data_IF_859614866113
#
_entry.id   IF_859614866113
#
_cell.length_a   1.000
_cell.length_b   1.000
_cell.length_c   1.000
_cell.angle_alpha   90.00
_cell.angle_beta   90.00
_cell.angle_gamma   90.00
#
_symmetry.space_group_name_H-M   'P 1'
#
loop_
_entity.id
_entity.type
_entity.pdbx_description
1 polymer ?
#
# COMPACT_ATOMS: atom_id res chain seq x y z
N UNK A 1 -13.82 2.38 11.48
CA UNK A 1 -13.10 3.13 9.75
C UNK A 1 -11.67 2.89 10.04
N UNK A 2 -10.91 3.42 10.13
CA UNK A 2 -9.27 3.63 9.85
C UNK A 2 -8.69 2.29 10.77
N UNK A 3 -9.10 1.56 11.79
CA UNK A 3 -8.84 0.67 12.77
C UNK A 3 -9.00 -0.61 12.47
N UNK A 4 -10.19 -0.60 11.29
CA UNK A 4 -10.81 -2.05 10.67
C UNK A 4 -10.04 -1.83 9.26
N UNK A 5 -9.55 -0.54 8.78
CA UNK A 5 -8.95 -0.69 7.22
C UNK A 5 -7.68 -1.52 7.60
N UNK A 6 -6.92 -0.34 8.52
CA UNK A 6 -5.14 -1.15 8.95
C UNK A 6 -5.68 -2.39 9.15
N UNK A 7 -6.61 -3.20 10.40
CA UNK A 7 -7.02 -4.97 10.47
C UNK A 7 -7.07 -5.74 9.36
N UNK A 8 -7.96 -5.24 8.69
CA UNK A 8 -8.70 -6.19 7.50
C UNK A 8 -8.24 -6.08 6.07
N UNK A 9 -7.25 -5.07 5.43
CA UNK A 9 -6.79 -4.79 4.42
C UNK A 9 -5.92 -5.79 3.56
N UNK A 10 -6.65 -6.65 3.15
CA UNK A 10 -5.23 -8.02 2.61
C UNK A 10 -4.33 -7.57 1.64
N UNK A 11 -4.39 -6.29 1.31
CA UNK A 11 -3.55 -5.81 0.32
C UNK A 11 -2.20 -4.67 1.31
N UNK A 12 -2.50 -4.20 1.96
CA UNK A 12 -1.40 -4.06 3.74
C UNK A 12 -1.13 -5.28 4.03
N UNK A 13 -1.37 -6.24 4.61
CA UNK A 13 -1.01 -7.09 5.13
C UNK A 13 -0.05 -8.06 4.11
N UNK A 14 -0.33 -8.13 2.73
CA UNK A 14 0.43 -8.57 1.97
C UNK A 14 1.78 -7.74 1.81
N UNK A 15 1.35 -6.46 1.77
CA UNK A 15 2.68 -5.55 1.87
C UNK A 15 3.65 -5.66 2.93
N UNK A 16 2.80 -6.31 4.24
CA UNK A 16 3.75 -5.79 5.70
C UNK A 16 4.77 -7.40 5.31
N UNK A 17 3.77 -8.75 4.86
CA UNK A 17 4.64 -10.00 5.31
C UNK A 17 5.71 -9.80 3.38
N UNK A 18 5.36 -9.07 2.36
CA UNK A 18 6.51 -8.74 1.49
C UNK A 18 7.83 -8.18 2.68
N UNK A 19 7.65 -7.42 2.75
CA UNK A 19 8.02 -6.32 3.94
C UNK A 19 8.92 -7.31 4.88
N UNK A 20 8.56 -8.44 5.43
CA UNK A 20 9.04 -9.43 6.50
C UNK A 20 10.13 -10.11 5.55
N UNK A 21 9.24 -10.75 4.74
CA UNK A 21 10.33 -11.67 3.92
C UNK A 21 11.68 -11.43 3.49
N UNK A 22 11.11 -9.75 2.58
CA UNK A 22 12.56 -9.13 2.11
C UNK A 22 13.49 -8.70 3.13
N UNK A 23 12.69 -8.53 4.65
CA UNK A 23 13.65 -8.39 5.86
C UNK A 23 14.80 -9.38 6.26
N UNK A 24 13.99 -10.51 6.09
CA UNK A 24 14.86 -12.24 6.54
C UNK A 24 15.53 -12.28 6.36
N UNK A 25 15.16 -12.39 4.63
CA UNK A 25 16.23 -12.82 3.45
C UNK A 25 17.60 -12.01 3.48
N UNK A 26 17.11 -10.50 3.34
CA UNK A 26 18.50 -9.36 4.01
C UNK A 26 19.43 -10.22 5.07
N UNK A 27 18.87 -10.46 6.28
CA UNK A 27 19.16 -10.09 7.44
C UNK A 27 19.60 -11.65 7.76
N UNK A 28 20.14 -12.54 6.81
CA UNK A 28 20.27 -13.59 7.26
C UNK A 28 22.09 -14.01 7.68
N UNK A 29 21.75 -14.87 8.69
CA UNK A 29 23.04 -14.71 9.80
C UNK A 29 23.37 -13.49 10.85
N UNK A 30 22.41 -12.69 10.65
CA UNK A 30 22.72 -11.44 12.08
C UNK A 30 21.05 -11.84 13.23
N UNK A 31 21.57 -10.97 14.02
CA UNK A 31 20.93 -10.83 15.09
C UNK A 31 19.24 -10.31 14.72
N UNK A 32 18.94 -10.09 13.21
CA UNK A 32 17.87 -9.45 12.59
C UNK A 32 17.52 -10.26 11.87
N UNK A 33 17.75 -11.40 11.66
CA UNK A 33 17.49 -12.63 10.67
C UNK A 33 15.54 -13.30 11.37
N UNK A 34 15.30 -14.29 11.03
CA UNK A 34 14.23 -14.78 11.47
C UNK A 34 12.88 -14.63 11.74
N UNK A 35 13.47 -12.80 11.65
CA UNK A 35 12.16 -11.90 12.45
C UNK A 35 10.64 -12.82 12.14
N UNK A 36 10.02 -12.74 13.44
CA UNK A 36 8.21 -12.69 13.09
C UNK A 36 7.39 -11.78 12.62
N UNK A 37 8.23 -10.62 13.26
CA UNK A 37 7.37 -9.60 13.00
C UNK A 37 8.02 -8.66 13.30
N UNK A 38 7.53 -7.10 12.60
CA UNK A 38 7.82 -5.79 13.06
C UNK A 38 7.39 -4.77 13.01
N UNK A 39 8.00 -3.86 13.93
CA UNK A 39 6.90 -2.59 14.45
C UNK A 39 6.64 -1.90 13.08
N UNK A 40 5.53 -1.20 12.89
CA UNK A 40 5.12 0.02 11.85
C UNK A 40 6.19 1.23 11.56
N UNK A 41 6.89 1.71 12.97
CA UNK A 41 7.68 2.76 12.35
C UNK A 41 9.11 1.69 11.60
N UNK A 42 9.63 0.65 11.56
CA UNK A 42 10.30 0.35 10.59
C UNK A 42 10.19 0.56 9.25
N UNK A 43 8.71 0.63 8.54
CA UNK A 43 8.05 1.18 7.42
C UNK A 43 9.05 2.09 6.68
N UNK A 44 8.94 3.21 7.45
CA UNK A 44 9.52 4.34 7.23
C UNK A 44 11.50 4.49 6.67
N UNK A 45 11.69 3.30 7.41
CA UNK A 45 13.19 3.17 7.54
C UNK A 45 13.80 2.68 5.53
N UNK A 46 12.37 2.06 5.64
CA UNK A 46 12.71 1.19 3.94
C UNK A 46 13.16 2.02 2.80
N UNK A 47 12.66 3.23 2.83
CA UNK A 47 13.01 3.92 1.83
C UNK A 47 14.73 4.87 2.21
N UNK A 48 15.49 4.38 3.03
CA UNK A 48 16.52 4.69 3.71
C UNK A 48 17.80 4.02 3.60
N UNK A 49 17.25 2.72 3.16
CA UNK A 49 17.92 1.69 3.05
C UNK A 49 18.21 1.57 1.32
N UNK A 50 19.48 2.11 0.36
CA UNK A 50 19.74 2.09 -0.40
C UNK A 50 20.77 1.20 -1.46
N UNK A 51 20.32 0.48 -2.89
CA UNK A 51 21.07 -0.21 -3.25
C UNK A 51 22.24 0.37 -3.59
N UNK A 52 23.73 -0.58 -4.09
CA UNK A 52 24.75 0.16 -4.92
C UNK A 52 24.80 1.69 -5.68
N UNK A 53 23.56 1.47 -6.68
CA UNK A 53 23.63 2.39 -7.51
C UNK A 53 23.10 3.98 -6.23
N UNK A 54 22.68 3.95 -5.15
CA UNK A 54 22.46 4.82 -4.51
C UNK A 54 21.06 5.56 -4.85
N UNK A 55 20.40 5.21 -5.52
CA UNK A 55 18.76 4.99 -6.54
C UNK A 55 17.61 4.84 -5.90
N UNK A 56 17.69 3.67 -5.98
CA UNK A 56 16.91 2.26 -5.88
C UNK A 56 16.79 1.70 -4.41
N UNK A 57 16.14 2.15 -3.91
CA UNK A 57 15.35 1.77 -2.25
C UNK A 57 15.07 0.38 -2.11
N UNK A 58 15.23 -0.69 -0.84
CA UNK A 58 14.38 -1.31 -0.66
C UNK A 58 12.43 -1.82 -0.90
N UNK A 59 12.29 -0.93 -0.79
CA UNK A 59 10.99 -0.37 -1.08
C UNK A 59 10.84 -0.32 -2.80
N UNK A 60 11.53 0.22 -3.18
CA UNK A 60 11.03 -0.01 -4.87
C UNK A 60 11.14 -1.99 -5.29
N UNK A 61 12.70 -2.76 -4.64
CA UNK A 61 12.46 -3.65 -4.45
C UNK A 61 11.10 -4.85 -4.37
N UNK A 62 10.90 -4.09 -3.05
CA UNK A 62 9.47 -4.69 -2.08
C UNK A 62 8.06 -4.40 -3.02
N UNK A 63 7.89 -3.07 -3.52
CA UNK A 63 6.90 -2.78 -4.74
C UNK A 63 7.05 -3.92 -6.50
N UNK A 64 8.06 -3.68 -6.74
CA UNK A 64 8.28 -4.89 -7.64
C UNK A 64 8.50 -6.29 -7.68
N UNK A 65 8.57 -6.97 -6.32
CA UNK A 65 8.08 -8.42 -6.19
C UNK A 65 6.44 -8.32 -6.07
N UNK A 66 6.05 -7.35 -5.17
CA UNK A 66 4.31 -7.63 -5.32
C UNK A 66 3.91 -7.95 -6.61
N UNK A 67 4.36 -6.81 -7.44
CA UNK A 67 3.87 -6.66 -8.87
C UNK A 67 3.93 -8.03 -9.44
N UNK A 68 4.85 -8.72 -9.22
CA UNK A 68 5.40 -9.73 -9.70
C UNK A 68 4.72 -10.80 -9.20
N UNK A 69 4.75 -11.01 -8.04
CA UNK A 69 3.45 -11.90 -7.31
C UNK A 69 2.53 -11.92 -8.11
N UNK A 70 1.29 -11.01 -8.38
CA UNK A 70 -0.03 -10.29 -8.61
C UNK A 70 0.09 -10.96 -10.32
N UNK A 71 1.28 -10.87 -11.03
CA UNK A 71 1.67 -11.00 -12.19
C UNK A 71 1.21 -12.89 -12.44
N UNK A 72 1.97 -13.49 -11.45
CA UNK A 72 2.19 -14.71 -11.96
C UNK A 72 0.81 -15.45 -11.05
N UNK A 73 0.20 -14.94 -10.44
CA UNK A 73 -0.96 -15.50 -9.56
C UNK A 73 -2.36 -15.44 -10.88
N UNK A 74 -2.45 -14.13 -11.21
CA UNK A 74 -3.06 -13.81 -12.68
C UNK A 74 -3.21 -15.32 -13.72
N UNK A 75 -1.47 -15.11 -14.10
CA UNK A 75 -1.16 -15.83 -14.97
C UNK A 75 -1.71 -17.46 -14.60
N UNK A 76 -1.59 -18.06 -13.50
CA UNK A 76 -1.81 -19.28 -13.44
C UNK A 76 -3.58 -19.19 -12.97
N UNK A 77 -4.10 -18.30 -12.97
CA UNK A 77 -5.78 -18.30 -13.12
C UNK A 77 -6.07 -18.48 -14.52
N UNK A 78 -5.50 -18.16 -15.74
CA UNK A 78 -5.94 -18.50 -17.00
C UNK A 78 -4.99 -19.75 -17.96
N UNK A 79 -6.17 -20.76 -18.45
CA UNK A 79 -6.03 -21.73 -19.07
C UNK A 79 -4.81 -21.20 -19.97
N UNK A 80 -4.19 -22.77 -20.75
CA UNK A 80 -3.20 -22.90 -21.46
C UNK A 80 -3.47 -22.83 -22.81
N UNK A 81 -4.69 -22.02 -23.26
CA UNK A 81 -4.98 -22.15 -24.40
C UNK A 81 -5.54 -20.81 -25.10
N UNK A 82 -4.52 -19.90 -24.63
CA UNK A 82 -4.56 -18.37 -24.97
C UNK A 82 -2.67 -18.57 -25.28
N UNK A 83 -2.57 -18.75 -26.69
CA UNK A 83 -1.11 -17.93 -27.29
C UNK A 83 -0.97 -16.48 -27.77
N UNK A 84 -0.73 -16.10 -26.37
CA UNK A 84 -0.89 -14.65 -27.03
C UNK A 84 0.57 -14.18 -26.31
N UNK A 85 1.90 -13.97 -27.53
CA UNK A 85 3.21 -13.45 -27.38
C UNK A 85 3.81 -13.08 -25.53
N UNK A 86 4.46 -13.09 -25.03
CA UNK A 86 5.13 -13.41 -23.48
C UNK A 86 5.38 -11.94 -23.42
N UNK A 87 5.01 -11.08 -24.59
CA UNK A 87 5.26 -9.44 -24.27
C UNK A 87 4.17 -8.90 -23.95
N UNK A 88 2.65 -9.56 -23.50
CA UNK A 88 1.40 -8.76 -23.66
C UNK A 88 0.75 -8.94 -22.25
N UNK A 89 1.43 -9.27 -20.91
CA UNK A 89 0.50 -9.26 -19.84
C UNK A 89 0.72 -7.65 -19.46
N UNK A 90 -0.05 -6.72 -19.28
CA UNK A 90 0.55 -5.73 -18.87
C UNK A 90 0.50 -5.45 -17.96
N UNK A 91 2.39 -5.31 -17.57
CA UNK A 91 2.78 -4.85 -16.16
C UNK A 91 2.34 -3.85 -15.00
N UNK A 92 1.41 -3.36 -15.92
CA UNK A 92 0.17 -2.54 -15.58
C UNK A 92 -0.62 -2.98 -14.18
N UNK A 93 -1.04 -4.11 -14.18
CA UNK A 93 -1.79 -4.62 -13.21
C UNK A 93 -1.24 -4.89 -11.88
N UNK A 94 -0.05 -5.19 -11.62
CA UNK A 94 0.17 -5.67 -9.96
C UNK A 94 0.55 -4.37 -9.50
N UNK A 95 1.29 -3.08 -10.27
CA UNK A 95 1.50 -1.32 -10.08
C UNK A 95 0.39 -1.18 -9.21
N UNK A 96 -1.32 -1.45 -10.45
CA UNK A 96 -2.22 -0.77 -9.92
C UNK A 96 -2.49 -0.91 -8.66
N UNK A 97 -3.07 -2.81 -8.58
CA UNK A 97 -3.10 -2.82 -7.02
C UNK A 97 -2.19 -2.43 -6.26
N UNK A 98 -0.94 -2.01 -6.25
CA UNK A 98 -0.14 -1.75 -4.89
C UNK A 98 -0.27 0.11 -4.71
N UNK A 99 -1.05 0.56 -5.81
CA UNK A 99 -1.24 2.39 -6.02
C UNK A 99 -2.35 2.36 -5.61
N UNK A 100 -3.39 1.75 -6.05
CA UNK A 100 -4.63 1.38 -4.78
C UNK A 100 -4.52 1.37 -3.29
N UNK A 101 -3.83 0.75 -3.21
CA UNK A 101 -3.61 0.90 -1.42
C UNK A 101 -3.67 2.26 -0.65
N UNK A 102 -2.73 3.44 -1.13
CA UNK A 102 -3.33 4.71 -0.77
C UNK A 102 -4.81 4.80 -0.86
N UNK A 103 -5.85 4.80 -1.82
CA UNK A 103 -7.09 4.68 -1.83
C UNK A 103 -8.02 3.77 -0.64
N UNK A 104 -7.80 2.45 -0.64
CA UNK A 104 -8.36 1.79 0.22
C UNK A 104 -8.13 2.07 1.43
N UNK A 105 -6.59 2.99 2.14
CA UNK A 105 -6.31 3.23 3.62
C UNK A 105 -6.66 4.34 3.53
N UNK A 106 -7.44 5.29 3.34
CA UNK A 106 -7.94 6.35 2.74
C UNK A 106 -8.58 6.70 4.27
N UNK A 107 -9.26 6.45 5.48
CA UNK A 107 -9.83 6.88 6.22
C UNK A 107 -8.40 6.64 7.59
N UNK A 108 -7.40 6.02 7.20
CA UNK A 108 -6.29 6.11 7.64
C UNK A 108 -5.48 7.55 7.69
N UNK A 109 -5.37 8.04 6.27
CA UNK A 109 -5.17 9.71 6.48
C UNK A 109 -6.09 10.43 7.28
N UNK A 110 -6.88 10.36 6.85
CA UNK A 110 -8.08 11.38 7.81
C UNK A 110 -7.62 11.26 9.39
N UNK A 111 -7.53 10.04 10.11
CA UNK A 111 -6.99 9.52 11.70
C UNK A 111 -5.45 10.49 11.75
N UNK A 112 -5.11 10.37 10.55
CA UNK A 112 -3.07 10.91 10.86
C UNK A 112 -3.32 12.21 11.18
N UNK A 113 -4.63 12.80 10.72
CA UNK A 113 -4.77 14.38 10.56
C UNK A 113 -5.72 14.91 11.91
N UNK A 114 -5.89 13.67 12.94
CA UNK A 114 -7.09 13.98 14.24
C UNK A 114 -5.80 14.13 15.42
N UNK A 115 -5.95 15.31 16.37
CA UNK A 115 -5.46 15.73 17.23
C UNK A 115 -6.69 14.95 18.51
N UNK A 116 -5.99 13.73 19.34
CA UNK A 116 -6.69 13.50 20.13
C UNK A 116 -7.05 14.44 21.53
N UNK A 117 -5.84 15.30 22.07
CA UNK A 117 -6.13 16.12 23.29
C UNK A 117 -7.13 17.32 22.34
N UNK A 118 -7.23 17.61 20.90
CA UNK A 118 -8.21 18.49 20.29
C UNK A 118 -9.63 17.93 20.90
N UNK A 119 -9.44 16.91 20.27
CA UNK A 119 -10.67 15.98 20.34
C UNK A 119 -11.51 16.02 22.03
N UNK A 120 -10.88 15.65 22.92
CA UNK A 120 -11.37 15.33 24.17
C UNK A 120 -10.96 16.51 25.06
N UNK A 121 -10.65 17.91 24.93
CA UNK A 121 -10.54 18.94 25.06
C UNK A 121 -11.71 19.99 24.92
N UNK A 122 -12.45 19.54 23.37
CA UNK A 122 -13.67 20.19 22.48
C UNK A 122 -14.86 19.56 23.48
N UNK A 123 -14.66 17.69 23.55
CA UNK A 123 -15.70 17.40 24.57
C UNK A 123 -16.23 17.67 26.31
N UNK A 124 -14.82 18.10 26.62
CA UNK A 124 -14.62 18.63 28.23
C UNK A 124 -15.51 19.91 27.89
N UNK A 125 -15.14 20.88 27.15
CA UNK A 125 -15.81 22.33 27.01
C UNK A 125 -17.24 22.26 26.10
N UNK A 126 -17.45 21.12 26.04
CA UNK A 126 -19.03 21.32 25.98
C UNK A 126 -19.54 20.59 26.72
N UNK A 127 -19.53 19.93 27.89
CA UNK A 127 -19.98 19.36 28.79
C UNK A 127 -19.68 20.26 30.01
N UNK A 128 -18.68 21.40 30.03
CA UNK A 128 -18.41 22.34 31.18
C UNK A 128 -19.33 23.58 30.86
N UNK A 129 -19.33 23.85 29.33
CA UNK A 129 -20.61 24.89 28.91
C UNK A 129 -21.77 24.32 29.37
N UNK A 130 -22.21 23.41 29.08
CA UNK A 130 -23.79 22.70 29.65
C UNK A 130 -23.77 22.95 30.97
N UNK A 131 -23.06 22.74 32.06
CA UNK A 131 -23.33 22.75 33.30
C UNK A 131 -23.35 24.24 33.74
N UNK A 132 -22.71 25.16 32.88
CA UNK A 132 -22.96 26.96 33.26
C UNK A 132 -24.07 26.93 32.65
N UNK A 133 -24.86 26.40 31.66
CA UNK A 133 -26.32 26.75 31.70
C UNK A 133 -27.23 26.37 32.41
N UNK A 134 -26.85 25.02 33.40
CA UNK A 134 -28.16 24.06 33.89
C UNK A 134 -27.89 24.96 35.34
N UNK A 135 -26.64 25.99 35.88
CA UNK A 135 -26.31 26.55 36.90
C UNK A 135 -27.29 27.87 36.72
N UNK A 136 -27.40 28.70 35.80
CA UNK A 136 -27.91 29.81 34.92
C UNK A 136 -29.51 29.52 35.61
N UNK A 137 -29.73 28.19 34.86
CA UNK A 137 -31.26 27.82 34.82
C UNK A 137 -31.88 27.60 36.54
N UNK A 138 -30.85 27.26 37.31
CA UNK A 138 -31.29 27.02 38.57
C UNK A 138 -31.34 28.59 39.37
N UNK A 139 -30.67 29.63 39.34
CA UNK A 139 -30.49 30.74 39.84
C UNK A 139 -31.74 31.63 39.15
N UNK A 140 -31.73 31.24 37.55
CA UNK A 140 -33.03 32.46 37.47
C UNK A 140 -34.48 32.02 37.51
N UNK A 141 -34.78 31.03 39.21
CA UNK A 141 -36.13 31.61 39.99
C UNK A 141 -37.22 31.17 38.87
N UNK A 142 -38.59 30.47 39.75
CA UNK A 142 -39.93 30.46 38.84
C UNK A 142 -40.50 31.66 39.04
N UNK A 143 -39.67 32.49 37.70
CA UNK A 143 -40.33 33.63 36.91
C UNK A 143 -41.28 33.64 36.15
N UNK A 144 -42.82 33.80 36.80
CA UNK A 144 -44.13 33.20 35.42
C UNK A 144 -43.66 34.06 33.90
N UNK A 145 -43.49 35.29 34.03
CA UNK A 145 -42.78 36.11 32.78
C UNK A 145 -41.77 35.09 31.74
N UNK A 146 -40.81 34.35 32.40
CA UNK A 146 -39.45 33.61 32.30
C UNK A 146 -40.04 32.38 31.90
N UNK A 147 -41.33 31.63 32.26
CA UNK A 147 -41.53 30.30 32.10
C UNK A 147 -41.20 29.39 30.90
N UNK A 148 -41.65 30.52 29.66
CA UNK A 148 -41.40 29.96 28.55
C UNK A 148 -39.64 29.73 28.34
N UNK A 149 -39.01 30.69 28.30
CA UNK A 149 -37.43 30.57 28.39
C UNK A 149 -36.93 29.27 28.96
N UNK A 150 -37.45 29.10 30.33
CA UNK A 150 -37.29 28.36 31.54
C UNK A 150 -37.04 26.29 30.88
N UNK A 151 -38.47 26.01 30.23
CA UNK A 151 -38.95 25.10 29.05
C UNK A 151 -38.17 25.15 28.18
N UNK A 152 -37.85 26.37 27.37
CA UNK A 152 -37.01 25.68 25.93
C UNK A 152 -35.63 25.33 27.21
N UNK A 153 -35.26 25.79 27.53
CA UNK A 153 -33.90 26.01 28.00
C UNK A 153 -33.67 24.71 28.80
N UNK A 154 -34.62 24.30 29.21
CA UNK A 154 -35.02 22.72 30.15
C UNK A 154 -34.52 21.71 28.98
N UNK A 155 -35.21 22.01 27.92
CA UNK A 155 -35.00 21.07 26.41
C UNK A 155 -33.95 21.01 26.01
N UNK A 156 -33.30 22.09 25.76
CA UNK A 156 -32.39 22.18 25.08
C UNK A 156 -31.03 21.30 26.04
N UNK A 157 -31.16 21.89 27.11
CA UNK A 157 -30.35 20.89 28.55
C UNK A 157 -30.44 19.67 28.39
N UNK A 158 -31.56 19.22 28.45
CA UNK A 158 -31.78 17.47 28.48
C UNK A 158 -31.53 16.87 27.03
N UNK A 159 -31.58 17.62 25.81
CA UNK A 159 -30.70 17.03 24.27
C UNK A 159 -29.25 17.40 24.57
N UNK A 160 -28.95 18.26 25.21
CA UNK A 160 -27.05 18.25 24.98
C UNK A 160 -27.08 17.43 25.56
N UNK A 161 -27.15 17.20 27.11
CA UNK A 161 -26.75 16.17 27.85
C UNK A 161 -26.44 14.64 27.59
N UNK A 162 -27.90 14.42 26.53
CA UNK A 162 -27.73 13.12 25.85
C UNK A 162 -26.97 13.53 24.60
N UNK A 163 -26.88 13.48 23.89
CA UNK A 163 -26.13 14.17 22.87
C UNK A 163 -24.38 14.24 23.35
N UNK A 164 -23.77 15.03 24.45
CA UNK A 164 -22.92 14.83 25.34
C UNK A 164 -22.11 13.57 25.45
N UNK A 165 -23.43 12.30 26.62
CA UNK A 165 -23.10 11.35 26.91
C UNK A 165 -22.41 10.67 25.55
N UNK A 166 -23.53 10.53 24.67
CA UNK A 166 -23.23 9.68 23.10
C UNK A 166 -21.61 10.21 22.80
N UNK A 167 -21.23 11.41 22.49
CA UNK A 167 -19.99 11.74 22.22
C UNK A 167 -18.58 11.00 22.83
N UNK A 168 -19.22 11.12 24.35
CA UNK A 168 -18.10 10.59 25.26
C UNK A 168 -17.97 9.17 24.69
N UNK A 169 -19.05 8.49 25.02
CA UNK A 169 -19.06 7.24 24.63
C UNK A 169 -19.07 6.85 23.38
N UNK A 170 -19.01 7.05 22.51
CA UNK A 170 -18.22 7.45 21.31
C UNK A 170 -16.56 7.55 21.07
N UNK A 171 -16.39 8.80 21.59
CA UNK A 171 -14.80 9.32 22.08
C UNK A 171 -14.42 7.69 22.32
N UNK A 172 -14.40 7.19 23.55
CA UNK A 172 -14.34 6.14 24.42
C UNK A 172 -13.87 4.88 23.70
N UNK A 173 -14.65 4.57 23.06
CA UNK A 173 -15.02 3.58 22.20
C UNK A 173 -14.15 3.87 21.24
N UNK A 174 -13.64 4.52 20.50
CA UNK A 174 -12.96 4.96 19.27
C UNK A 174 -11.65 5.09 19.87
N UNK A 175 -11.17 5.39 20.92
CA UNK A 175 -9.86 5.44 21.67
C UNK A 175 -9.19 4.14 21.92
N UNK A 176 -10.64 3.04 22.86
CA UNK A 176 -10.40 1.93 22.41
C UNK A 176 -9.74 0.51 21.64
N UNK A 177 -10.47 0.93 20.63
CA UNK A 177 -9.95 0.34 18.98
C UNK A 177 -9.10 1.22 18.93
N UNK A 178 -8.48 1.83 18.78
CA UNK A 178 -6.76 2.16 18.84
C UNK A 178 -6.39 1.83 19.44
N UNK A 179 -5.88 1.88 21.03
CA UNK A 179 -5.46 1.03 21.57
C UNK A 179 -5.02 -0.61 21.11
N UNK A 180 -6.34 -1.32 20.87
CA UNK A 180 -5.91 -2.36 20.48
C UNK A 180 -5.81 -2.53 19.18
N UNK A 181 -5.83 -1.83 18.11
CA UNK A 181 -4.87 -1.90 16.81
C UNK A 181 -3.52 -1.56 16.85
N UNK A 182 -2.91 -0.53 17.88
CA UNK A 182 -1.97 -0.31 18.44
C UNK A 182 -1.15 -1.52 19.49
N UNK A 183 -1.58 -2.14 19.68
CA UNK A 183 -1.47 -3.53 20.62
C UNK A 183 -0.98 -4.58 19.58
N UNK A 184 -2.27 -4.63 18.51
CA UNK A 184 -1.93 -5.44 17.52
C UNK A 184 -0.51 -5.45 16.84
N UNK A 185 0.06 -4.27 16.30
CA UNK A 185 0.87 -3.83 15.05
C UNK A 185 2.38 -3.69 15.91
N UNK A 186 2.05 -3.08 17.50
CA UNK A 186 3.32 -2.48 18.24
C UNK A 186 3.32 -3.52 19.38
N UNK A 187 2.51 -4.29 20.01
CA UNK A 187 2.60 -5.18 21.06
C UNK A 187 2.26 -4.59 22.19
N UNK A 188 2.97 -3.45 22.31
CA UNK A 188 2.52 -2.84 23.97
C UNK A 188 2.27 -1.23 23.42
N UNK A 189 1.10 -1.45 23.81
CA UNK A 189 0.42 0.09 23.75
C UNK A 189 1.01 1.48 24.53
N UNK A 190 1.13 0.70 26.19
CA UNK A 190 1.52 1.99 27.06
C UNK A 190 2.40 2.97 26.77
N UNK A 191 3.43 2.33 25.70
CA UNK A 191 4.56 3.32 25.31
C UNK A 191 3.79 4.82 24.25
N UNK A 192 3.00 4.06 23.99
CA UNK A 192 2.27 5.10 22.44
C UNK A 192 0.73 5.80 23.15
N UNK A 193 0.28 5.41 24.45
CA UNK A 193 -0.42 6.36 25.07
C UNK A 193 -0.66 8.22 24.81
N UNK A 194 0.40 8.62 25.25
CA UNK A 194 0.40 9.73 24.79
C UNK A 194 0.02 10.25 23.43
N UNK A 195 0.02 9.46 22.87
CA UNK A 195 -0.07 9.63 21.08
C UNK A 195 -0.55 8.55 20.71
N UNK A 196 -2.17 8.33 20.78
CA UNK A 196 -3.32 7.23 20.34
C UNK A 196 -3.07 7.17 18.91
N UNK A 197 -3.35 8.48 17.68
CA UNK A 197 -3.35 8.18 16.82
C UNK A 197 -1.70 8.31 15.77
N UNK A 198 -1.02 8.37 16.20
CA UNK A 198 0.75 7.99 16.04
C UNK A 198 0.55 6.59 15.33
N UNK A 199 0.08 5.22 15.41
CA UNK A 199 -0.18 4.35 14.29
C UNK A 199 -0.85 4.83 13.02
N UNK A 200 -1.63 5.92 12.88
CA UNK A 200 -2.01 6.53 11.87
C UNK A 200 -0.83 7.07 10.91
N UNK A 201 -0.59 8.28 11.73
CA UNK A 201 0.57 8.97 11.20
C UNK A 201 1.73 8.11 10.23
N UNK A 202 1.82 7.26 11.28
CA UNK A 202 3.17 6.55 10.60
C UNK A 202 2.98 5.45 9.26
N UNK A 203 1.73 4.81 9.46
CA UNK A 203 1.33 4.42 7.81
C UNK A 203 0.60 5.59 7.06
N UNK A 204 0.53 6.46 7.20
CA UNK A 204 -0.06 7.58 6.58
C UNK A 204 1.55 8.08 5.75
N UNK A 205 2.32 8.23 6.40
CA UNK A 205 3.51 8.88 5.92
C UNK A 205 3.87 7.24 4.88
N UNK A 206 4.31 6.55 5.32
CA UNK A 206 4.53 5.22 4.75
C UNK A 206 3.79 5.16 3.22
N UNK A 207 2.22 5.63 3.78
CA UNK A 207 1.69 5.54 1.68
C UNK A 207 2.01 6.63 0.94
N UNK A 208 2.10 7.83 1.57
CA UNK A 208 2.58 8.60 0.80
C UNK A 208 3.73 8.28 0.20
N UNK A 209 4.87 7.93 1.13
CA UNK A 209 6.32 7.67 0.38
C UNK A 209 5.73 6.19 -0.68
N UNK A 210 5.09 5.39 -0.06
CA UNK A 210 5.11 4.40 -1.36
C UNK A 210 4.17 4.89 -2.76
N UNK A 211 2.92 5.70 -2.75
CA UNK A 211 2.50 6.11 -4.11
C UNK A 211 3.93 7.27 -5.35
N UNK A 212 4.93 8.04 -4.18
CA UNK A 212 6.02 8.14 -5.13
C UNK A 212 7.16 6.87 -5.51
N UNK A 213 7.19 6.26 -5.01
CA UNK A 213 7.83 4.66 -5.41
C UNK A 213 6.57 4.53 -6.37
N UNK A 214 5.50 3.96 -6.45
CA UNK A 214 4.83 3.19 -7.50
C UNK A 214 5.25 4.02 -8.69
N UNK A 215 4.93 5.69 -8.32
CA UNK A 215 5.22 6.65 -10.07
C UNK A 215 6.74 6.27 -10.08
N UNK A 216 7.75 6.24 -9.30
CA UNK A 216 9.18 6.29 -9.83
C UNK A 216 8.99 4.67 -10.72
N UNK A 217 8.62 3.52 -10.13
CA UNK A 217 8.53 2.12 -10.73
C UNK A 217 7.82 1.84 -12.08
N UNK A 218 7.04 3.17 -11.87
CA UNK A 218 5.96 2.85 -13.19
C UNK A 218 6.89 4.15 -14.16
N UNK A 219 7.49 4.98 -14.03
CA UNK A 219 8.46 5.37 -15.16
C UNK A 219 9.72 4.59 -15.48
N UNK A 220 10.36 4.09 -14.61
CA UNK A 220 11.80 3.04 -14.79
C UNK A 220 10.44 2.01 -15.88
N UNK A 221 9.48 1.23 -15.93
CA UNK A 221 8.87 0.41 -17.08
C UNK A 221 8.61 1.17 -17.61
N UNK A 222 8.00 2.24 -18.01
CA UNK A 222 8.08 2.71 -19.35
C UNK A 222 8.77 3.41 -20.65
N UNK A 223 10.24 3.45 -19.65
CA UNK A 223 11.91 3.69 -20.26
C UNK A 223 12.00 2.39 -20.45
N UNK A 224 12.05 1.37 -19.52
CA UNK A 224 12.79 0.31 -20.03
C UNK A 224 12.19 -0.58 -21.17
N UNK A 225 10.96 -0.20 -21.41
CA UNK A 225 10.00 -0.79 -22.47
C UNK A 225 9.66 0.29 -23.72
N UNK A 226 10.67 1.47 -23.62
CA UNK A 226 10.49 2.16 -24.93
C UNK A 226 11.98 1.93 -25.52
N UNK A 227 13.10 1.84 -24.73
CA UNK A 227 14.44 1.05 -24.99
C UNK A 227 14.37 -0.08 -25.98
N UNK A 228 13.88 -0.96 -25.03
CA UNK A 228 13.64 -2.45 -26.01
C UNK A 228 12.70 -2.05 -27.50
N UNK A 229 12.57 -1.11 -27.49
CA UNK A 229 11.46 -1.15 -28.96
C UNK A 229 12.54 -0.38 -29.69
N UNK A 230 13.06 0.79 -28.87
CA UNK A 230 14.34 1.17 -29.85
C UNK A 230 15.24 0.06 -30.35
N UNK A 231 15.29 -0.79 -30.16
CA UNK A 231 16.58 -1.82 -30.30
C UNK A 231 16.13 -2.46 -31.66
N UNK A 232 14.33 -2.49 -32.27
CA UNK A 232 14.16 -3.20 -33.38
C UNK A 232 15.02 -2.39 -34.64
N UNK A 233 15.91 -3.15 -34.95
CA UNK A 233 16.42 -2.41 -36.08
C UNK A 233 15.21 -2.93 -37.83
N UNK A 234 15.51 -1.74 -38.06
CA UNK A 234 14.24 -2.31 -39.65
C UNK A 234 14.74 -3.38 -40.72
N UNK A 235 14.32 -4.43 -40.25
CA UNK A 235 14.37 -5.70 -41.78
C UNK A 235 14.47 -4.65 -42.91
N UNK A 236 15.48 -4.76 -43.75
CA UNK A 236 15.68 -4.13 -45.02
C UNK A 236 14.72 -4.71 -45.59
N UNK A 237 13.48 -4.10 -46.30
CA UNK A 237 12.72 -4.96 -47.55
C UNK A 237 13.39 -4.56 -48.66
N UNK A 238 14.27 -5.74 -48.95
CA UNK A 238 14.30 -6.13 -50.57
C UNK A 238 14.92 -7.43 -50.77
N UNK A 239 14.30 -8.11 -51.15
CA UNK A 239 14.36 -9.45 -51.44
C UNK A 239 15.21 -9.41 -53.23
N UNK A 240 16.62 -9.60 -53.07
CA UNK A 240 17.83 -9.90 -53.93
C UNK A 240 16.87 -11.50 -54.77
N UNK A 241 16.69 -10.60 -55.61
CA UNK A 241 16.54 -12.33 -56.94
C UNK A 241 17.80 -12.83 -57.09
N UNK A 242 17.68 -14.28 -57.06
CA UNK A 242 18.43 -15.32 -57.25
C UNK A 242 19.08 -15.19 -58.95
N UNK A 243 20.18 -15.31 -59.17
CA UNK A 243 20.43 -15.61 -60.87
C UNK A 243 19.98 -17.09 -60.79
N UNK A 244 19.06 -17.15 -62.00
CA UNK A 244 18.78 -18.40 -62.43
C UNK A 244 19.80 -19.32 -63.15
N UNK A 245 20.58 -20.63 -63.07
CA UNK A 245 21.55 -20.83 -63.51
C UNK A 245 20.98 -21.88 -64.92
N UNK A 246 21.19 -21.27 -65.93
CA UNK A 246 21.07 -22.05 -67.08
C UNK A 246 21.77 -23.18 -66.92
N UNK A 247 21.17 -24.70 -67.25
CA UNK A 247 21.74 -26.27 -67.40
C UNK A 247 22.52 -25.96 -68.61
N UNK A 248 23.98 -26.21 -68.52
CA UNK A 248 24.48 -27.15 -69.42
C UNK A 248 24.90 -28.66 -69.18
N UNK A 249 24.99 -29.48 -69.79
CA UNK A 249 24.79 -30.84 -69.28
C UNK A 249 26.26 -31.21 -69.95
N UNK A 250 27.83 -32.10 -69.13
CA UNK A 250 28.29 -32.91 -69.94
C UNK A 250 28.56 -33.37 -68.75
N UNK A 251 28.81 -34.94 -69.28
CA UNK A 251 29.02 -36.34 -68.88
C UNK A 251 30.72 -36.48 -68.69
N UNK A 252 31.37 -37.26 -68.13
CA UNK A 252 32.11 -38.59 -68.24
C UNK A 252 33.03 -38.65 -66.76
N UNK A 253 32.30 -39.46 -66.06
CA UNK A 253 33.59 -40.68 -65.70
C UNK A 253 34.66 -40.51 -64.76
N UNK A 254 34.55 -41.61 -63.74
CA UNK A 254 34.48 -42.83 -62.99
C UNK A 254 35.48 -42.65 -62.19
N UNK A 255 35.54 -43.94 -61.04
CA UNK A 255 36.60 -44.36 -60.20
C UNK A 255 36.17 -44.17 -58.57
N UNK A 256 35.89 -44.51 -57.74
CA UNK A 256 36.27 -45.62 -56.80
C UNK A 256 36.74 -45.10 -55.47
N UNK A 257 36.65 -45.33 -54.31
CA UNK A 257 36.95 -45.97 -53.22
C UNK A 257 38.17 -44.66 -52.37
N UNK A 258 37.82 -45.07 -50.73
CA UNK A 258 37.52 -46.13 -50.17
C UNK A 258 37.06 -45.69 -48.68
N UNK A 259 36.47 -46.35 -47.61
CA UNK A 259 36.32 -46.33 -46.56
C UNK A 259 36.73 -45.48 -45.76
N UNK A 260 36.39 -45.38 -44.28
CA UNK A 260 37.11 -45.20 -43.05
C UNK A 260 36.22 -44.65 -41.83
N UNK A 261 35.41 -45.45 -40.94
CA UNK A 261 34.50 -45.29 -39.83
C UNK A 261 35.38 -45.01 -38.44
N UNK A 262 35.09 -44.39 -37.63
CA UNK A 262 34.89 -45.47 -35.86
C UNK A 262 35.71 -43.96 -35.01
N UNK A 263 34.85 -43.37 -34.30
CA UNK A 263 34.86 -43.48 -32.59
C UNK A 263 36.32 -44.11 -31.88
N UNK A 264 36.38 -42.96 -31.30
CA UNK A 264 36.39 -43.47 -29.26
C UNK A 264 36.30 -42.32 -28.54
#
# INVERSE_FOLDING_TARGET
AACEELKCSRLFLKLLEAVLKTGNRMNVGTNRGDAQAFKLDTLLKLVDVKGTDGKTTLLHFVVQEIIRSEEAHLANLRSPSAELSPAGIPRKHGLQVVAALSGELSNVKKAASMDSDVLGSSVRKLAAGLEKVSDALRLSGDDEANAQFASSMSSFKSKAEEEIAQIRAEENAALTLVKEITEYFHGNAAREEAHPFRIFVIVSDFLDVLDRVCKQVGKMQQQTAAASAGRQLPIPANPIPAPTARVFRRRWTDSDEDSGSSSS
#
